data_IF_686248024726
#
_entry.id   IF_686248024726
#
_cell.length_a   1.000
_cell.length_b   1.000
_cell.length_c   1.000
_cell.angle_alpha   90.00
_cell.angle_beta   90.00
_cell.angle_gamma   90.00
#
_symmetry.space_group_name_H-M   'P 1'
#
loop_
_entity.id
_entity.type
_entity.pdbx_description
1 polymer ?
#
# COMPACT_ATOMS: atom_id res chain seq x y z
N UNK A 1 -8.42 18.80 16.03
CA UNK A 1 -9.30 19.89 15.19
C UNK A 1 -10.35 19.88 16.18
N UNK A 2 -10.90 21.07 16.77
CA UNK A 2 -11.92 21.28 17.32
C UNK A 2 -12.86 21.37 16.15
N UNK A 3 -14.08 20.66 16.18
CA UNK A 3 -15.09 20.41 15.31
C UNK A 3 -16.08 21.93 15.32
N UNK A 4 -16.36 22.39 13.90
CA UNK A 4 -16.53 23.92 13.43
C UNK A 4 -17.88 24.15 14.48
N UNK A 5 -17.54 25.48 14.71
CA UNK A 5 -18.78 26.02 15.47
C UNK A 5 -20.24 26.30 14.87
N UNK A 6 -20.64 25.93 15.68
CA UNK A 6 -22.19 25.85 15.06
C UNK A 6 -23.03 27.02 14.74
N UNK A 7 -22.34 28.15 15.28
CA UNK A 7 -22.48 29.77 15.20
C UNK A 7 -21.81 29.89 13.67
N UNK A 8 -22.53 30.62 13.11
CA UNK A 8 -22.10 31.03 11.67
C UNK A 8 -20.87 31.93 11.41
N UNK A 9 -21.27 33.09 12.51
CA UNK A 9 -20.58 34.36 12.54
C UNK A 9 -18.83 33.74 13.52
N UNK A 10 -18.78 32.87 13.74
CA UNK A 10 -17.91 31.99 14.56
C UNK A 10 -17.15 31.23 13.44
N UNK A 11 -17.45 30.75 12.37
CA UNK A 11 -16.47 30.14 11.37
C UNK A 11 -15.69 31.04 11.01
N UNK A 12 -14.18 30.48 10.92
CA UNK A 12 -13.18 31.49 9.95
C UNK A 12 -13.85 31.57 8.53
N UNK A 13 -13.37 32.59 8.00
CA UNK A 13 -13.39 32.97 6.57
C UNK A 13 -12.83 32.41 5.99
N UNK A 14 -13.42 32.11 4.67
CA UNK A 14 -12.28 31.46 3.59
C UNK A 14 -11.14 31.60 3.73
N UNK A 15 -10.60 32.50 3.52
CA UNK A 15 -9.13 33.10 3.43
C UNK A 15 -8.28 32.73 5.02
N UNK A 16 -8.95 32.60 6.03
CA UNK A 16 -8.33 32.56 6.84
C UNK A 16 -7.89 31.02 7.18
N UNK A 17 -8.87 29.87 6.55
CA UNK A 17 -8.86 28.90 6.43
C UNK A 17 -7.87 28.41 5.07
N UNK A 18 -7.43 29.36 4.42
CA UNK A 18 -6.35 28.76 3.13
C UNK A 18 -5.58 29.14 4.02
N UNK A 19 -4.74 30.44 4.69
CA UNK A 19 -3.98 30.53 5.57
C UNK A 19 -3.37 29.47 6.91
N UNK A 20 -4.32 29.21 7.20
CA UNK A 20 -3.97 27.54 8.54
C UNK A 20 -3.44 26.63 7.58
N UNK A 21 -4.35 26.33 5.96
CA UNK A 21 -3.63 25.34 5.51
C UNK A 21 -2.37 25.66 4.88
N UNK A 22 -2.21 26.81 4.56
CA UNK A 22 -0.54 26.90 3.99
C UNK A 22 0.11 26.77 4.94
N UNK A 23 0.18 27.33 5.98
CA UNK A 23 0.98 27.15 7.08
C UNK A 23 1.45 25.97 7.48
N UNK A 24 0.01 24.86 7.37
CA UNK A 24 0.91 23.59 7.60
C UNK A 24 0.94 22.87 6.33
N UNK A 25 0.72 23.01 5.35
CA UNK A 25 1.37 22.32 4.25
C UNK A 25 3.11 22.95 4.42
N UNK A 26 3.18 24.19 4.46
CA UNK A 26 4.48 24.98 4.54
C UNK A 26 5.96 24.46 5.52
N UNK A 27 4.85 23.80 6.84
CA UNK A 27 5.40 23.21 8.01
C UNK A 27 5.76 21.57 7.70
N UNK A 28 4.85 20.96 7.11
CA UNK A 28 5.04 19.74 6.51
C UNK A 28 5.99 19.65 5.37
N UNK A 29 6.28 20.45 4.25
CA UNK A 29 7.24 20.92 3.38
C UNK A 29 8.43 20.99 4.12
N UNK A 30 8.18 21.66 5.14
CA UNK A 30 9.50 21.93 5.99
C UNK A 30 10.30 20.69 6.85
N UNK A 31 9.36 19.61 7.48
CA UNK A 31 9.12 18.48 8.47
C UNK A 31 10.12 17.55 7.01
N UNK A 32 9.67 17.76 5.81
CA UNK A 32 9.65 16.66 4.80
C UNK A 32 11.24 16.88 4.43
N UNK A 33 12.04 17.90 4.08
CA UNK A 33 13.00 18.30 3.71
C UNK A 33 14.03 18.13 5.01
N UNK A 34 13.29 18.45 6.21
CA UNK A 34 14.66 18.55 7.07
C UNK A 34 14.87 16.93 7.12
N UNK A 35 13.94 15.78 7.24
CA UNK A 35 14.11 14.24 6.90
C UNK A 35 15.37 14.17 5.94
N UNK A 36 15.15 14.76 4.75
CA UNK A 36 16.41 14.90 3.33
C UNK A 36 17.04 15.01 3.87
N UNK A 37 17.66 16.34 4.70
CA UNK A 37 18.74 16.94 5.04
C UNK A 37 19.90 16.38 6.27
N UNK A 38 18.77 15.96 6.81
CA UNK A 38 18.86 15.13 8.60
C UNK A 38 19.10 14.02 8.57
N UNK A 39 19.16 13.00 7.68
CA UNK A 39 19.59 11.79 8.13
C UNK A 39 20.32 11.07 7.00
N UNK A 40 21.59 10.68 7.02
CA UNK A 40 22.20 10.14 6.60
C UNK A 40 21.80 8.84 7.70
N UNK A 41 20.67 8.28 7.90
CA UNK A 41 20.75 6.82 8.54
C UNK A 41 20.97 6.15 6.75
N UNK A 42 21.86 5.03 6.80
CA UNK A 42 21.97 4.03 6.01
C UNK A 42 20.73 3.14 6.07
N UNK A 43 19.69 3.32 6.94
CA UNK A 43 18.46 2.29 7.20
C UNK A 43 17.00 3.58 6.62
N UNK A 44 17.39 4.16 6.26
CA UNK A 44 16.10 5.25 5.95
C UNK A 44 15.00 4.44 4.61
N UNK A 45 14.37 4.41 4.72
CA UNK A 45 13.45 3.66 3.41
C UNK A 45 12.88 5.28 2.36
N UNK A 46 13.53 5.75 1.65
CA UNK A 46 13.52 6.64 0.80
C UNK A 46 12.24 6.53 -0.55
N UNK A 47 12.44 5.11 -0.27
CA UNK A 47 10.91 5.13 -1.42
C UNK A 47 10.20 3.88 -1.17
N UNK A 48 8.66 3.74 -0.77
CA UNK A 48 8.03 2.54 -0.54
C UNK A 48 6.83 2.60 -1.49
N UNK A 49 6.61 1.12 -2.28
CA UNK A 49 5.75 1.12 -3.29
C UNK A 49 5.18 0.23 -2.83
N UNK A 50 3.52 0.46 -2.30
CA UNK A 50 2.35 -0.87 -2.22
C UNK A 50 1.89 -0.92 -2.89
N UNK A 51 1.71 -2.19 -3.64
CA UNK A 51 1.13 -2.27 -4.80
C UNK A 51 -0.53 -3.34 -4.41
N UNK A 52 -1.68 -2.94 -4.88
CA UNK A 52 -2.84 -4.02 -5.05
C UNK A 52 -3.23 -4.67 -5.88
N UNK A 53 -3.50 -5.77 -5.94
CA UNK A 53 -3.31 -6.73 -7.15
C UNK A 53 -4.93 -6.93 -7.84
N UNK A 54 -6.14 -6.06 -7.05
CA UNK A 54 -7.15 -5.92 -7.52
C UNK A 54 -7.38 -4.61 -8.80
N UNK A 55 -8.31 -5.04 -9.66
CA UNK A 55 -8.57 -4.10 -10.76
C UNK A 55 -9.86 -2.64 -10.28
N UNK A 56 -10.29 -3.52 -9.19
CA UNK A 56 -11.24 -2.43 -8.78
C UNK A 56 -11.09 -1.00 -8.62
N UNK A 57 -11.10 -0.02 -9.53
CA UNK A 57 -10.93 1.46 -8.96
C UNK A 57 -11.58 1.63 -8.22
N UNK A 58 -11.82 1.09 -6.59
CA UNK A 58 -12.04 2.36 -5.70
C UNK A 58 -10.69 3.72 -5.84
N UNK A 59 -11.39 4.71 -5.50
CA UNK A 59 -10.61 6.08 -5.48
C UNK A 59 -9.67 5.95 -4.81
N UNK A 60 -8.83 6.53 -5.50
CA UNK A 60 -6.99 6.19 -4.55
C UNK A 60 -7.28 6.73 -3.39
N UNK A 61 -7.72 6.68 -2.46
CA UNK A 61 -8.39 7.04 -1.40
C UNK A 61 -7.21 5.90 -0.65
N UNK A 62 -7.20 6.78 0.79
CA UNK A 62 -6.42 5.71 1.98
C UNK A 62 -7.48 5.15 2.48
N UNK A 63 -7.33 3.80 2.70
CA UNK A 63 -8.18 2.66 3.86
C UNK A 63 -8.03 3.06 5.10
N UNK A 64 -9.34 3.70 5.47
CA UNK A 64 -9.38 4.00 6.74
C UNK A 64 -9.13 3.14 7.81
N UNK A 65 -8.63 1.97 7.82
CA UNK A 65 -8.20 1.09 8.49
C UNK A 65 -6.91 0.13 8.83
N UNK A 66 -5.92 1.18 7.69
CA UNK A 66 -4.69 1.01 7.75
C UNK A 66 -3.54 1.73 8.51
N UNK A 67 -3.31 1.19 9.45
CA UNK A 67 -2.83 1.63 10.75
C UNK A 67 -1.44 2.62 10.29
N UNK A 68 -0.92 2.16 8.82
CA UNK A 68 -0.04 3.03 8.76
C UNK A 68 -0.14 4.05 7.39
N UNK A 69 -1.03 4.19 7.21
CA UNK A 69 -2.17 5.68 6.44
C UNK A 69 -1.55 4.98 4.88
N UNK A 70 -0.80 4.09 4.43
CA UNK A 70 -0.04 3.62 3.21
C UNK A 70 -0.95 3.67 1.89
N UNK A 71 -0.27 4.40 1.08
CA UNK A 71 -1.28 4.18 -0.63
C UNK A 71 -0.82 3.19 -1.22
N UNK A 72 -2.11 2.48 -1.11
CA UNK A 72 -1.93 1.22 -2.07
C UNK A 72 -2.25 1.45 -3.64
N UNK A 73 -1.32 1.32 -4.44
CA UNK A 73 -1.58 1.66 -6.19
C UNK A 73 -2.14 0.25 -6.67
N UNK A 74 -3.27 0.40 -7.35
CA UNK A 74 -3.64 -0.79 -8.21
C UNK A 74 -3.08 -1.04 -9.52
N UNK A 75 -2.13 -2.13 -9.40
CA UNK A 75 -1.47 -2.15 -10.74
C UNK A 75 -1.58 -3.92 -11.25
N UNK A 76 -1.98 -4.12 -12.88
CA UNK A 76 -2.34 -5.28 -13.63
C UNK A 76 -1.21 -5.38 -14.14
N UNK A 77 -0.48 -6.12 -13.63
CA UNK A 77 0.43 -7.55 -14.23
C UNK A 77 0.26 -8.24 -15.32
N UNK A 78 -1.37 -8.24 -16.03
CA UNK A 78 -1.81 -9.31 -16.80
C UNK A 78 -2.13 -10.69 -16.75
N UNK A 79 -2.03 -11.08 -15.37
CA UNK A 79 -2.44 -11.71 -14.70
C UNK A 79 -4.03 -11.82 -14.25
N UNK A 80 -4.66 -13.47 -14.28
CA UNK A 80 -5.43 -13.29 -13.97
C UNK A 80 -6.15 -12.77 -12.42
N UNK A 81 -7.25 -12.37 -12.24
CA UNK A 81 -7.46 -12.01 -10.50
C UNK A 81 -8.69 -12.96 -10.19
N UNK A 82 -8.23 -12.91 -8.68
CA UNK A 82 -8.96 -13.68 -8.04
C UNK A 82 -9.75 -12.60 -6.98
N UNK A 83 -11.08 -12.77 -6.53
CA UNK A 83 -11.35 -11.61 -5.48
C UNK A 83 -12.20 -12.97 -4.35
N UNK A 84 -12.57 -12.34 -2.88
CA UNK A 84 -13.43 -12.85 -2.55
C UNK A 84 -13.93 -11.48 -1.62
N UNK A 85 -15.59 -12.05 -1.00
CA UNK A 85 -16.19 -11.68 -0.09
C UNK A 85 -16.22 -11.53 1.52
N UNK A 86 -15.19 -12.54 1.49
CA UNK A 86 -15.34 -13.00 3.12
C UNK A 86 -14.03 -12.23 3.55
N UNK A 87 -13.88 -12.01 5.06
CA UNK A 87 -13.34 -10.96 5.51
C UNK A 87 -11.61 -12.10 5.43
N UNK A 88 -10.38 -11.26 5.54
CA UNK A 88 -9.60 -11.63 5.57
C UNK A 88 -8.48 -11.52 6.92
N UNK A 89 -8.43 -11.94 7.69
CA UNK A 89 -7.42 -11.39 8.91
C UNK A 89 -6.07 -11.76 8.54
N UNK A 90 -5.48 -10.08 8.27
CA UNK A 90 -4.19 -9.72 7.73
C UNK A 90 -3.96 -8.56 9.22
N UNK A 91 -4.19 -8.93 9.96
CA UNK A 91 -3.85 -7.96 10.99
C UNK A 91 -3.41 -9.17 12.31
N UNK A 92 -3.81 -10.02 12.36
CA UNK A 92 -3.01 -11.16 13.62
C UNK A 92 -2.05 -11.48 13.45
N UNK A 93 -1.24 -11.21 14.71
CA UNK A 93 0.29 -11.93 14.16
C UNK A 93 1.01 -11.40 12.23
N UNK A 94 0.75 -10.43 12.33
CA UNK A 94 1.01 -9.35 11.07
C UNK A 94 1.74 -8.49 11.42
N UNK A 95 3.13 -8.19 11.53
CA UNK A 95 3.81 -6.70 11.62
C UNK A 95 3.42 -5.44 10.76
N UNK A 96 3.33 -6.10 9.51
CA UNK A 96 2.82 -5.36 8.23
C UNK A 96 2.01 -4.56 8.27
N UNK A 97 0.22 -5.08 8.84
CA UNK A 97 -1.22 -5.34 8.92
C UNK A 97 -1.41 -4.63 7.87
N UNK A 98 -1.32 -5.15 6.57
CA UNK A 98 -2.08 -4.88 5.22
C UNK A 98 -4.03 -4.77 5.85
N UNK A 99 -4.12 -3.81 4.87
CA UNK A 99 -5.72 -3.30 4.68
C UNK A 99 -6.37 -5.11 4.29
N UNK A 100 -7.54 -5.33 5.24
CA UNK A 100 -8.19 -6.61 4.86
C UNK A 100 -8.62 -6.51 3.12
N UNK A 101 -9.53 -5.34 2.81
CA UNK A 101 -9.78 -5.26 1.59
C UNK A 101 -8.74 -5.30 0.76
N UNK A 102 -7.27 -5.00 0.57
CA UNK A 102 -6.17 -5.17 -0.49
C UNK A 102 -5.88 -6.79 -0.29
N UNK A 103 -6.12 -7.75 0.71
CA UNK A 103 -5.75 -9.14 0.86
C UNK A 103 -6.80 -10.02 0.68
N UNK A 104 -8.01 -9.04 0.09
CA UNK A 104 -9.39 -10.31 -0.36
C UNK A 104 -9.59 -10.23 -2.09
N UNK A 105 -7.98 -9.35 -2.69
CA UNK A 105 -7.91 -9.63 -4.06
C UNK A 105 -6.11 -9.88 -3.98
N UNK A 106 -6.09 -11.38 -5.19
CA UNK A 106 -4.95 -11.68 -5.32
C UNK A 106 -4.60 -12.02 -7.51
N UNK A 107 -3.44 -11.81 -7.54
CA UNK A 107 -3.11 -12.22 -8.76
C UNK A 107 -3.09 -13.93 -8.95
N UNK A 108 -3.62 -14.72 -9.96
CA UNK A 108 -3.06 -16.21 -10.29
C UNK A 108 -2.79 -16.24 -11.40
N UNK A 109 -1.98 -17.22 -11.34
CA UNK A 109 -1.53 -17.65 -12.90
C UNK A 109 -2.56 -18.17 -13.23
N UNK A 110 -2.39 -18.31 -15.01
CA UNK A 110 -3.81 -18.64 -15.86
C UNK A 110 -4.10 -20.74 -15.35
N UNK A 111 -2.72 -21.23 -15.51
CA UNK A 111 -2.31 -22.20 -15.29
C UNK A 111 -0.85 -22.65 -14.16
N UNK A 112 -0.72 -24.40 -13.90
CA UNK A 112 0.91 -24.64 -12.92
C UNK A 112 1.92 -24.19 -14.07
N UNK A 113 2.09 -23.83 -15.34
CA UNK A 113 2.89 -23.92 -16.48
C UNK A 113 3.08 -22.56 -16.56
N UNK A 114 2.45 -21.50 -16.32
CA UNK A 114 2.95 -20.27 -16.39
C UNK A 114 3.26 -19.58 -15.03
N UNK A 115 4.12 -18.65 -15.17
CA UNK A 115 4.79 -17.74 -13.75
C UNK A 115 4.35 -16.68 -13.65
N UNK A 116 3.66 -16.30 -12.94
CA UNK A 116 3.90 -15.02 -12.53
C UNK A 116 4.92 -13.61 -12.30
N UNK A 117 5.53 -13.40 -13.23
CA UNK A 117 6.04 -12.67 -13.76
C UNK A 117 6.28 -11.00 -13.31
N UNK A 118 6.68 -9.84 -12.48
CA UNK A 118 7.05 -8.56 -12.58
C UNK A 118 8.18 -7.72 -12.24
N UNK A 119 8.24 -7.20 -13.05
CA UNK A 119 9.29 -6.03 -13.22
C UNK A 119 9.32 -4.90 -12.59
N UNK A 120 10.20 -4.59 -11.59
CA UNK A 120 10.12 -3.10 -10.76
C UNK A 120 11.41 -2.47 -11.87
N UNK A 121 11.24 -1.40 -12.57
CA UNK A 121 12.41 -0.46 -12.83
C UNK A 121 13.05 0.39 -12.21
N UNK A 122 14.51 -0.32 -11.72
CA UNK A 122 15.37 1.08 -10.53
C UNK A 122 16.25 1.63 -11.73
N UNK A 123 16.35 2.73 -11.50
CA UNK A 123 17.36 3.30 -12.40
C UNK A 123 18.67 3.64 -11.82
N UNK A 124 18.55 3.70 -10.56
CA UNK A 124 19.70 3.44 -9.67
C UNK A 124 20.43 1.70 -9.29
N UNK A 125 21.11 1.31 -9.62
CA UNK A 125 21.55 -0.19 -9.50
C UNK A 125 22.12 -0.46 -7.72
N UNK A 126 22.39 1.02 -7.40
CA UNK A 126 23.04 0.50 -6.27
C UNK A 126 22.16 1.23 -4.71
N UNK A 127 20.99 0.45 -5.27
CA UNK A 127 20.15 1.06 -4.03
C UNK A 127 19.80 -0.72 -3.21
N UNK A 128 19.84 -0.37 -2.03
CA UNK A 128 19.07 -1.06 -1.64
C UNK A 128 17.73 -1.53 -0.82
N UNK A 129 17.05 -2.45 -1.74
CA UNK A 129 15.37 -3.06 -1.09
C UNK A 129 15.30 -4.00 -0.54
N UNK A 130 13.68 -3.93 0.28
CA UNK A 130 13.55 -4.91 1.13
C UNK A 130 11.98 -5.20 0.20
N UNK A 131 11.60 -6.57 -0.60
CA UNK A 131 10.67 -6.91 -1.04
C UNK A 131 9.48 -7.75 -0.14
N UNK A 132 8.42 -7.06 0.35
CA UNK A 132 7.45 -7.58 0.74
C UNK A 132 6.39 -8.35 0.43
N UNK A 133 6.24 -9.68 0.15
CA UNK A 133 5.02 -10.34 -0.22
C UNK A 133 4.27 -10.87 0.30
N UNK A 134 2.68 -10.16 0.02
CA UNK A 134 1.34 -10.68 1.05
C UNK A 134 0.82 -11.56 0.20
N UNK A 135 0.72 -12.85 0.82
CA UNK A 135 -0.12 -13.65 1.00
C UNK A 135 -1.55 -14.01 1.56
N UNK A 136 -2.67 -14.54 0.82
CA UNK A 136 -3.68 -15.06 1.47
C UNK A 136 -4.14 -16.56 1.04
N UNK A 137 -4.63 -17.47 1.40
CA UNK A 137 -5.60 -18.13 0.38
C UNK A 137 -7.24 -18.11 0.50
N UNK A 138 -7.36 -17.29 -0.68
CA UNK A 138 -9.14 -16.70 -0.71
C UNK A 138 -9.84 -17.97 -1.84
N UNK A 139 -9.54 -18.72 -1.95
CA UNK A 139 -10.35 -19.92 -2.83
C UNK A 139 -10.75 -20.56 -1.90
N UNK A 140 -11.77 -21.40 -1.42
CA UNK A 140 -12.21 -22.70 -0.72
C UNK A 140 -11.18 -23.78 -1.79
N UNK A 141 -10.59 -24.71 -0.61
CA UNK A 141 -9.99 -25.61 -1.66
C UNK A 141 -10.33 -26.80 -0.64
N UNK A 142 -10.46 -28.16 -1.92
CA UNK A 142 -11.14 -29.50 -1.19
C UNK A 142 -9.99 -29.61 -0.31
N UNK A 143 -10.29 -30.68 0.71
CA UNK A 143 -9.44 -30.98 1.88
C UNK A 143 -7.85 -32.03 1.26
N UNK A 144 -7.75 -32.15 0.28
CA UNK A 144 -6.81 -32.95 -0.53
C UNK A 144 -6.07 -31.87 -1.55
N UNK A 145 -7.11 -30.62 -1.69
CA UNK A 145 -5.72 -29.98 -2.52
C UNK A 145 -5.05 -28.50 -1.90
N UNK A 146 -3.93 -28.50 -2.17
CA UNK A 146 -2.89 -27.48 -1.78
C UNK A 146 -2.56 -26.16 -2.56
N UNK A 147 -2.08 -25.82 -2.41
CA UNK A 147 -1.40 -24.74 -3.24
C UNK A 147 0.59 -24.69 -2.72
N UNK A 148 1.40 -25.22 -3.79
CA UNK A 148 2.64 -25.12 -3.56
C UNK A 148 3.17 -23.75 -5.07
N UNK A 149 4.22 -23.29 -4.71
CA UNK A 149 4.78 -22.29 -5.26
C UNK A 149 6.79 -22.01 -4.64
N UNK A 150 7.24 -21.28 -5.78
CA UNK A 150 8.12 -21.12 -5.72
C UNK A 150 9.04 -19.42 -5.49
N UNK A 151 9.27 -18.82 -5.16
CA UNK A 151 9.82 -17.33 -5.41
C UNK A 151 11.05 -17.27 -5.52
N UNK A 152 11.02 -16.90 -6.89
CA UNK A 152 12.69 -16.46 -7.04
C UNK A 152 12.86 -14.82 -7.50
N UNK A 153 13.79 -14.52 -6.88
CA UNK A 153 14.47 -13.27 -7.53
C UNK A 153 15.38 -12.95 -8.77
N UNK A 154 15.38 -12.18 -9.56
CA UNK A 154 16.14 -12.22 -10.87
C UNK A 154 16.80 -13.20 -11.55
N UNK A 155 15.55 -14.51 -11.53
CA UNK A 155 15.81 -15.88 -11.65
C UNK A 155 16.75 -16.67 -10.97
N UNK A 156 16.45 -16.12 -9.65
CA UNK A 156 17.87 -16.53 -8.22
C UNK A 156 16.86 -17.37 -7.14
N UNK A 157 16.79 -18.52 -6.93
CA UNK A 157 16.50 -19.18 -6.16
C UNK A 157 16.54 -18.78 -4.79
#
# INVERSE_FOLDING_TARGET
MACLSATANRRPTMNVVVMELNECLATEMARIKSATTGFDSKDSIDHMISLNLGTELNPRARYADDVYDRLWFPDSFGWAELSTSLPVDSVTNNGYKPPSVVMQTAGTSENASKSLDFYLEIDDTTLQFYAYLHFAEIQKLKANESREFNVSFNKVH
#
